data_IF_934459556942
#
_entry.id   IF_934459556942
#
_cell.length_a   1.000
_cell.length_b   1.000
_cell.length_c   1.000
_cell.angle_alpha   90.00
_cell.angle_beta   90.00
_cell.angle_gamma   90.00
#
_symmetry.space_group_name_H-M   'P 1'
#
loop_
_entity.id
_entity.type
_entity.pdbx_description
1 polymer ?
#
# COMPACT_ATOMS: atom_id res chain seq x y z
N UNK A 1 8.92 -0.61 0.58
CA UNK A 1 8.06 0.63 -0.72
C UNK A 1 8.32 -0.07 -2.18
N UNK A 2 7.35 0.05 -2.85
CA UNK A 2 7.97 -0.11 -4.64
C UNK A 2 8.01 1.07 -5.25
N UNK A 3 8.62 1.14 -5.79
CA UNK A 3 8.88 2.49 -6.73
C UNK A 3 8.79 1.97 -8.39
N UNK A 4 7.36 2.35 -8.85
CA UNK A 4 7.28 1.84 -10.16
C UNK A 4 6.75 2.89 -10.98
N UNK A 5 7.26 2.89 -12.31
CA UNK A 5 7.04 3.64 -13.51
C UNK A 5 6.23 3.18 -14.59
N UNK A 6 4.97 3.25 -14.78
CA UNK A 6 4.40 3.17 -15.92
C UNK A 6 4.20 3.94 -16.76
N UNK A 7 4.11 3.63 -18.71
CA UNK A 7 3.95 4.32 -19.09
C UNK A 7 2.42 4.98 -20.01
N UNK A 8 0.90 4.16 -19.55
CA UNK A 8 -0.01 4.90 -19.40
C UNK A 8 -0.14 5.65 -18.04
N UNK A 9 -1.23 5.94 -18.53
CA UNK A 9 -2.54 7.31 -17.56
C UNK A 9 -2.78 6.94 -16.48
N UNK A 10 -2.76 7.85 -15.29
CA UNK A 10 -2.83 7.54 -13.95
C UNK A 10 -5.17 7.18 -14.30
N UNK A 11 -5.39 7.73 -14.98
CA UNK A 11 -7.13 7.15 -15.31
C UNK A 11 -7.00 5.55 -15.57
N UNK A 12 -5.95 5.65 -16.51
CA UNK A 12 -6.29 3.94 -16.85
C UNK A 12 -6.21 2.92 -15.45
N UNK A 13 -5.81 3.17 -14.53
CA UNK A 13 -5.29 2.60 -13.47
C UNK A 13 -6.25 2.83 -12.35
N UNK A 14 -7.58 3.60 -12.69
CA UNK A 14 -8.48 4.05 -12.35
C UNK A 14 -9.61 2.60 -11.86
N UNK A 15 -10.16 2.91 -10.69
CA UNK A 15 -11.53 1.79 -10.52
C UNK A 15 -12.67 1.88 -11.54
N UNK A 16 -12.47 2.31 -12.78
CA UNK A 16 -13.45 2.20 -13.83
C UNK A 16 -11.79 2.38 -15.22
N UNK A 17 -10.70 2.49 -14.93
CA UNK A 17 -9.78 2.24 -16.30
C UNK A 17 -9.68 0.90 -16.48
N UNK A 18 -9.44 0.93 -18.01
CA UNK A 18 -9.42 -0.29 -18.71
C UNK A 18 -7.84 -1.27 -18.01
N UNK A 19 -7.12 -0.73 -17.42
CA UNK A 19 -6.22 -1.66 -16.60
C UNK A 19 -6.43 -2.08 -15.50
N UNK A 20 -7.83 -1.46 -14.45
CA UNK A 20 -8.18 -1.71 -12.86
C UNK A 20 -7.43 -1.02 -12.13
N UNK A 21 -7.65 -0.95 -11.31
CA UNK A 21 -7.02 -0.68 -10.07
C UNK A 21 -5.35 -0.73 -9.82
N UNK A 22 -4.11 0.55 -9.75
CA UNK A 22 -2.86 0.57 -9.53
C UNK A 22 -2.51 -0.94 -8.05
N UNK A 23 -2.97 -0.52 -7.29
CA UNK A 23 -3.29 -1.27 -6.19
C UNK A 23 -3.89 -2.07 -5.94
N UNK A 24 -4.89 -3.01 -6.85
CA UNK A 24 -4.57 -4.24 -7.03
C UNK A 24 -4.21 -5.18 -7.81
N UNK A 25 -3.40 -4.10 -9.23
CA UNK A 25 -2.08 -4.91 -10.05
C UNK A 25 -0.91 -5.20 -8.71
N UNK A 26 -0.50 -4.59 -7.73
CA UNK A 26 0.36 -4.31 -7.47
C UNK A 26 0.34 -5.42 -5.80
N UNK A 27 -1.04 -5.35 -5.67
CA UNK A 27 -1.45 -6.58 -4.32
C UNK A 27 -0.88 -7.95 -4.19
N UNK A 28 -0.42 -8.92 -5.54
CA UNK A 28 0.68 -9.86 -5.58
C UNK A 28 1.91 -9.73 -5.24
N UNK A 29 2.65 -8.59 -5.53
CA UNK A 29 3.88 -8.07 -4.90
C UNK A 29 3.48 -7.65 -3.58
N UNK A 30 3.36 -6.53 -3.07
CA UNK A 30 2.95 -5.61 -1.69
C UNK A 30 2.32 -6.92 -0.99
N UNK A 31 1.08 -7.32 -0.89
CA UNK A 31 0.45 -8.65 0.00
C UNK A 31 1.39 -10.06 -0.13
N UNK A 32 1.51 -10.71 -1.13
CA UNK A 32 2.08 -12.18 -1.45
C UNK A 32 3.37 -11.99 -1.86
N UNK A 33 4.25 -11.29 -1.53
CA UNK A 33 5.98 -11.17 -1.76
C UNK A 33 6.48 -10.45 -0.50
N UNK A 34 6.06 -9.34 -0.46
CA UNK A 34 6.35 -8.36 0.74
C UNK A 34 5.93 -8.06 1.89
N UNK A 35 4.56 -8.44 2.24
CA UNK A 35 4.02 -8.67 3.44
C UNK A 35 3.97 -10.13 4.09
N UNK A 36 4.01 -10.95 2.99
CA UNK A 36 3.83 -12.41 3.01
C UNK A 36 5.05 -13.28 4.61
N UNK A 37 6.60 -12.48 4.06
CA UNK A 37 7.33 -12.93 5.20
C UNK A 37 7.79 -12.12 6.05
N UNK A 38 6.69 -11.03 6.26
CA UNK A 38 6.87 -10.08 7.35
C UNK A 38 7.28 -8.71 7.28
N UNK A 39 7.32 -7.79 6.08
CA UNK A 39 7.84 -7.30 6.18
C UNK A 39 6.53 -5.95 6.60
N UNK A 40 6.79 -4.60 7.18
CA UNK A 40 6.17 -3.47 7.27
C UNK A 40 6.05 -2.67 5.80
N UNK A 41 5.29 -2.92 4.54
CA UNK A 41 4.67 -3.00 3.26
C UNK A 41 4.27 -1.16 3.14
N UNK A 42 4.95 -0.34 3.10
CA UNK A 42 4.85 0.95 2.90
C UNK A 42 4.28 1.02 1.16
N UNK A 43 3.34 1.87 1.24
CA UNK A 43 2.56 3.14 -0.06
C UNK A 43 3.60 2.68 -0.87
N UNK A 44 2.98 2.19 -2.20
CA UNK A 44 3.84 2.38 -3.74
C UNK A 44 4.27 3.90 -4.08
N UNK A 45 5.06 4.23 -4.98
CA UNK A 45 5.72 5.40 -4.69
C UNK A 45 5.25 5.35 -6.56
N UNK A 46 3.96 5.21 -7.56
CA UNK A 46 3.87 4.98 -9.05
C UNK A 46 4.14 6.40 -9.54
N UNK A 47 4.72 6.75 -10.75
CA UNK A 47 4.29 7.71 -11.64
C UNK A 47 4.00 7.67 -13.10
N UNK A 48 2.94 7.84 -13.49
CA UNK A 48 2.45 7.56 -14.81
C UNK A 48 3.39 8.40 -15.80
N UNK A 49 2.78 7.54 -17.22
CA UNK A 49 3.05 8.14 -18.32
C UNK A 49 4.48 8.99 -18.45
N UNK A 50 5.77 8.68 -18.14
CA UNK A 50 7.17 8.27 -17.82
C UNK A 50 7.52 8.32 -19.62
N UNK A 51 6.86 7.90 -20.28
CA UNK A 51 7.42 7.73 -21.72
C UNK A 51 7.33 9.23 -22.37
N UNK A 52 6.67 10.11 -22.03
CA UNK A 52 6.50 11.46 -21.95
C UNK A 52 7.07 12.24 -21.49
N UNK A 53 7.31 12.47 -20.42
CA UNK A 53 8.56 12.96 -19.93
C UNK A 53 9.02 13.85 -20.29
N UNK A 54 8.79 15.35 -20.33
CA UNK A 54 10.12 16.16 -20.57
C UNK A 54 10.99 16.56 -19.44
N UNK A 55 11.95 17.54 -19.69
CA UNK A 55 13.30 17.74 -18.45
C UNK A 55 12.48 18.82 -17.47
N UNK A 56 11.03 19.59 -17.69
CA UNK A 56 10.21 19.78 -16.45
C UNK A 56 9.72 19.22 -15.55
N UNK A 57 9.21 17.85 -16.23
CA UNK A 57 8.61 16.63 -15.51
C UNK A 57 9.65 16.67 -14.65
N UNK A 58 10.49 15.98 -14.51
CA UNK A 58 11.51 15.05 -13.97
C UNK A 58 11.87 15.78 -12.70
N UNK A 59 12.24 16.96 -12.96
CA UNK A 59 12.65 17.06 -11.23
C UNK A 59 11.79 17.50 -10.36
N UNK A 60 10.42 18.39 -10.27
CA UNK A 60 9.46 17.63 -9.49
C UNK A 60 9.15 16.36 -9.08
N UNK A 61 8.99 15.21 -10.00
CA UNK A 61 8.91 14.09 -9.01
C UNK A 61 10.35 13.31 -8.69
N UNK A 62 11.54 13.69 -8.81
CA UNK A 62 12.44 13.31 -8.25
C UNK A 62 12.63 14.16 -7.16
N UNK A 63 12.16 15.42 -6.56
CA UNK A 63 11.50 15.80 -5.23
C UNK A 63 10.38 15.11 -5.00
N UNK A 64 9.44 14.91 -5.52
CA UNK A 64 8.35 14.06 -4.85
C UNK A 64 8.90 12.53 -4.10
N UNK A 65 9.99 12.34 -5.22
CA UNK A 65 10.81 10.78 -4.66
C UNK A 65 11.06 10.81 -3.34
N UNK A 66 12.19 11.87 -3.32
CA UNK A 66 13.13 12.47 -2.32
C UNK A 66 12.29 12.55 -1.13
N UNK A 67 11.04 13.13 -0.72
CA UNK A 67 10.36 13.17 0.19
C UNK A 67 10.00 12.12 0.53
N UNK A 68 9.98 11.30 -0.19
CA UNK A 68 9.11 9.72 0.14
C UNK A 68 10.27 8.95 0.72
N UNK A 69 11.77 9.16 0.51
CA UNK A 69 13.02 8.55 0.79
C UNK A 69 13.26 9.04 2.50
N UNK A 70 12.69 10.42 2.67
CA UNK A 70 13.12 11.17 3.87
C UNK A 70 12.13 10.72 5.07
N UNK A 71 10.79 10.10 4.75
CA UNK A 71 9.69 10.08 5.24
C UNK A 71 9.57 8.40 5.59
N UNK A 72 10.52 7.44 4.68
CA UNK A 72 10.77 5.93 4.73
C UNK A 72 10.11 5.75 6.36
N UNK A 73 10.59 6.27 7.98
CA UNK A 73 10.33 5.31 8.79
C UNK A 73 9.16 6.00 9.86
N UNK A 74 8.53 7.37 9.02
CA UNK A 74 7.57 7.44 9.54
C UNK A 74 5.70 7.62 9.24
N UNK A 75 6.12 6.98 7.74
CA UNK A 75 4.84 6.69 6.76
C UNK A 75 4.38 5.79 7.03
N UNK A 76 2.78 5.44 7.70
CA UNK A 76 2.73 3.83 7.99
C UNK A 76 2.58 3.31 6.75
N UNK A 77 2.67 1.80 7.51
CA UNK A 77 2.86 1.18 5.83
C UNK A 77 0.92 0.69 5.69
N UNK A 78 0.88 -0.19 4.63
CA UNK A 78 -0.40 -0.28 3.92
C UNK A 78 -0.91 -1.72 5.59
N UNK A 79 -2.19 -1.23 6.11
CA UNK A 79 -2.16 -1.99 6.75
C UNK A 79 -2.76 -3.01 6.69
N UNK A 80 -2.46 -4.04 5.77
CA UNK A 80 -2.39 -5.83 5.68
C UNK A 80 -3.02 -5.86 6.72
N UNK A 81 -4.26 -7.04 6.97
CA UNK A 81 -4.29 -7.76 8.08
C UNK A 81 -3.95 -9.02 8.21
N UNK A 82 -3.67 -9.41 9.86
CA UNK A 82 -2.73 -10.35 9.87
C UNK A 82 -3.55 -11.35 9.75
N UNK A 83 -2.73 -12.66 8.79
CA UNK A 83 -2.98 -13.92 9.09
C UNK A 83 -3.83 -14.86 10.47
N UNK A 84 -2.40 -14.46 11.07
CA UNK A 84 -2.57 -15.38 12.49
C UNK A 84 -3.15 -14.01 13.87
N UNK A 85 -3.38 -13.37 13.41
CA UNK A 85 -4.19 -11.85 14.23
C UNK A 85 -4.79 -12.03 14.61
N UNK A 86 -5.75 -13.09 14.10
CA UNK A 86 -7.74 -13.19 14.43
C UNK A 86 -8.59 -12.74 13.74
N UNK A 87 -7.97 -11.88 12.97
CA UNK A 87 -9.17 -11.87 11.57
C UNK A 87 -9.48 -12.80 10.53
N UNK A 88 -8.66 -13.54 10.91
CA UNK A 88 -9.39 -14.83 9.80
C UNK A 88 -9.99 -16.38 10.64
N UNK A 89 -10.40 -17.16 10.01
CA UNK A 89 -10.86 -18.38 10.55
C UNK A 89 -9.80 -19.30 10.14
N UNK A 90 -9.24 -20.18 11.74
CA UNK A 90 -8.28 -21.10 11.28
C UNK A 90 -8.86 -22.63 11.74
N UNK A 91 -8.90 -23.18 10.53
CA UNK A 91 -7.39 -23.00 9.26
C UNK A 91 -8.05 -22.96 7.97
N UNK A 92 -9.36 -22.14 8.36
CA UNK A 92 -9.89 -22.35 6.83
C UNK A 92 -9.65 -20.56 5.69
N UNK A 93 -8.69 -20.13 6.95
CA UNK A 93 -8.10 -19.18 6.11
C UNK A 93 -9.39 -17.69 5.29
N UNK A 94 -10.28 -17.93 6.21
CA UNK A 94 -11.23 -16.79 5.81
C UNK A 94 -11.51 -15.89 6.37
N UNK A 95 -11.53 -14.71 5.76
CA UNK A 95 -12.27 -13.80 6.65
C UNK A 95 -13.49 -13.94 7.54
N UNK A 96 -13.24 -13.80 8.71
CA UNK A 96 -14.11 -13.05 9.50
C UNK A 96 -15.62 -12.49 9.06
N UNK A 97 -16.61 -12.96 9.54
CA UNK A 97 -17.98 -12.33 8.58
C UNK A 97 -18.35 -10.80 8.82
N UNK A 98 -17.89 -10.83 10.21
CA UNK A 98 -18.02 -9.42 11.04
C UNK A 98 -16.87 -8.36 10.43
N UNK A 99 -15.54 -8.79 9.75
CA UNK A 99 -14.79 -7.76 9.47
C UNK A 99 -14.72 -7.42 8.12
N UNK A 100 -14.62 -6.17 7.64
CA UNK A 100 -14.31 -5.67 6.26
C UNK A 100 -15.57 -4.40 5.64
N UNK A 101 -15.11 -3.39 5.15
CA UNK A 101 -16.12 -2.41 4.98
C UNK A 101 -17.10 -2.95 4.24
N UNK A 102 -18.07 -2.13 4.11
CA UNK A 102 -19.16 -2.77 3.70
C UNK A 102 -19.29 -2.71 1.68
N UNK A 103 -19.79 -3.84 1.46
CA UNK A 103 -19.37 -3.88 -0.67
C UNK A 103 -17.88 -4.27 -0.99
N UNK A 104 -17.11 -4.24 0.22
CA UNK A 104 -15.88 -4.22 -0.41
C UNK A 104 -15.66 -5.79 -0.38
N UNK A 105 -14.65 -6.42 -1.53
CA UNK A 105 -14.81 -7.47 -2.27
C UNK A 105 -13.48 -7.90 -2.27
N UNK A 106 -12.49 -8.70 -2.87
CA UNK A 106 -11.73 -9.22 -3.10
C UNK A 106 -10.68 -8.67 -2.23
N UNK A 107 -9.51 -8.33 -3.10
CA UNK A 107 -8.08 -7.46 -2.27
C UNK A 107 -8.28 -6.41 -1.71
N UNK A 108 -9.60 -5.85 -1.44
CA UNK A 108 -9.96 -4.76 -0.40
C UNK A 108 -10.34 -5.08 1.13
N UNK A 109 -11.00 -6.22 1.07
CA UNK A 109 -11.11 -7.08 1.97
C UNK A 109 -10.08 -7.18 2.94
N UNK A 110 -8.33 -7.36 2.40
CA UNK A 110 -7.51 -8.00 3.28
C UNK A 110 -6.50 -5.97 3.88
N UNK A 111 -6.85 -5.43 3.62
CA UNK A 111 -7.10 -3.94 4.94
C UNK A 111 -7.69 -3.61 5.75
N UNK A 112 -7.20 -3.03 6.60
CA UNK A 112 -8.15 -2.57 8.00
C UNK A 112 -8.07 -1.53 7.35
N UNK A 113 -8.67 -0.57 7.19
CA UNK A 113 -8.94 0.25 6.96
C UNK A 113 -9.23 1.54 7.92
N UNK A 114 -10.67 0.54 8.79
CA UNK A 114 -10.43 1.40 10.04
C UNK A 114 -9.49 1.24 11.24
N UNK A 115 -8.40 0.72 11.45
CA UNK A 115 -7.40 1.06 12.29
C UNK A 115 -6.74 1.72 11.37
N UNK A 116 -6.10 1.71 9.83
CA UNK A 116 -5.65 3.33 10.00
C UNK A 116 -5.97 4.40 9.89
N UNK A 117 -7.19 4.87 10.02
CA UNK A 117 -7.56 5.93 10.34
C UNK A 117 -7.54 7.04 12.10
N UNK A 118 -7.11 5.38 13.21
CA UNK A 118 -7.03 5.81 14.79
C UNK A 118 -5.50 5.49 15.10
N UNK A 119 -4.78 5.53 13.88
CA UNK A 119 -3.14 5.36 14.11
C UNK A 119 -2.66 6.56 14.64
N UNK A 120 -2.29 7.07 16.21
CA UNK A 120 -1.61 7.96 16.32
C UNK A 120 -0.27 7.33 16.07
N UNK A 121 1.37 8.19 15.64
CA UNK A 121 2.43 7.94 15.49
C UNK A 121 2.83 7.38 16.71
N UNK A 122 3.28 6.05 17.07
CA UNK A 122 3.54 5.71 17.98
C UNK A 122 5.08 6.27 18.50
N UNK A 123 5.09 7.15 19.03
CA UNK A 123 6.79 7.45 19.94
C UNK A 123 7.20 5.97 20.31
N UNK A 124 8.70 5.86 19.81
CA UNK A 124 9.48 4.99 20.56
C UNK A 124 11.13 5.30 20.36
N UNK A 125 11.04 6.37 21.76
CA UNK A 125 12.13 6.57 22.85
C UNK A 125 11.81 5.51 23.82
N UNK A 126 12.34 4.01 23.31
CA UNK A 126 13.02 3.02 24.19
C UNK A 126 14.69 3.89 25.24
N UNK A 127 14.07 3.92 26.12
CA UNK A 127 15.02 4.51 27.69
C UNK A 127 15.92 2.81 27.37
N UNK A 128 17.22 3.15 27.18
CA UNK A 128 18.00 2.28 27.38
C UNK A 128 18.53 2.13 28.93
N UNK A 129 18.50 1.66 29.83
CA UNK A 129 18.77 1.85 31.43
C UNK A 129 20.52 1.29 30.85
#
# INVERSE_FOLDING_TARGET
>A
MLIVTTGGWEEHYSARGVNGPIDDLLFPINHGILYYPGYDVLPPFVVYRVDRFGEADFEPVAERLRERMRTLETTPPIPYRQQNGGDYHIPSMQLRSELGDPGATGFALHEDRATAKSATPRSTLRDVA
#
